data_IF_263075225082
#
_entry.id   IF_263075225082
#
_cell.length_a   1.000
_cell.length_b   1.000
_cell.length_c   1.000
_cell.angle_alpha   90.00
_cell.angle_beta   90.00
_cell.angle_gamma   90.00
#
_symmetry.space_group_name_H-M   'P 1'
#
loop_
_entity.id
_entity.type
_entity.pdbx_description
1 polymer ?
#
# COMPACT_ATOMS: atom_id res chain seq x y z
N UNK A 1 11.04 -14.44 -10.79
CA UNK A 1 11.12 -15.36 -11.54
C UNK A 1 9.71 -15.97 -11.64
N UNK A 2 9.31 -17.05 -12.59
CA UNK A 2 8.15 -17.09 -12.81
C UNK A 2 7.59 -18.35 -11.86
N UNK A 3 6.41 -18.42 -11.38
CA UNK A 3 6.10 -19.31 -10.66
C UNK A 3 4.55 -20.14 -11.60
N UNK A 4 4.62 -19.71 -12.76
CA UNK A 4 3.67 -20.17 -13.49
C UNK A 4 4.14 -21.21 -14.33
N UNK A 5 3.35 -22.18 -15.03
CA UNK A 5 3.28 -23.74 -15.80
C UNK A 5 4.27 -23.57 -17.07
N UNK A 6 5.68 -23.99 -17.02
CA UNK A 6 6.38 -23.82 -18.12
C UNK A 6 6.19 -24.97 -18.80
N UNK A 7 5.12 -24.66 -19.86
CA UNK A 7 5.28 -25.89 -21.42
C UNK A 7 5.72 -26.10 -22.03
N UNK A 8 6.77 -25.61 -22.11
CA UNK A 8 8.05 -25.56 -22.93
C UNK A 8 8.78 -26.87 -23.34
N UNK A 9 8.64 -28.04 -24.38
CA UNK A 9 9.39 -29.06 -24.52
C UNK A 9 10.87 -29.09 -24.66
N UNK A 10 11.36 -28.16 -24.96
CA UNK A 10 12.47 -27.83 -25.18
C UNK A 10 13.21 -27.27 -23.88
N UNK A 11 13.00 -26.97 -22.87
CA UNK A 11 12.94 -26.65 -21.72
C UNK A 11 12.73 -27.96 -20.98
N UNK A 12 12.42 -29.12 -21.35
CA UNK A 12 11.86 -30.29 -20.89
C UNK A 12 10.75 -30.31 -19.68
N UNK A 13 10.02 -29.44 -19.90
CA UNK A 13 8.56 -28.64 -18.58
C UNK A 13 7.66 -28.99 -19.73
N UNK A 14 7.50 -29.84 -20.80
CA UNK A 14 6.29 -30.35 -21.65
C UNK A 14 6.59 -31.76 -21.62
N UNK A 15 5.32 -32.36 -22.22
CA UNK A 15 5.85 -33.86 -22.57
C UNK A 15 3.91 -34.28 -22.67
N UNK A 16 4.07 -35.41 -23.08
CA UNK A 16 2.47 -35.95 -23.32
C UNK A 16 2.70 -37.28 -22.03
N UNK A 17 1.66 -37.22 -21.28
CA UNK A 17 1.36 -38.14 -20.25
C UNK A 17 1.23 -39.75 -20.51
N UNK A 18 0.52 -40.69 -19.90
CA UNK A 18 0.71 -42.01 -20.15
C UNK A 18 -0.56 -42.05 -20.87
N UNK A 19 -1.83 -40.90 -20.62
CA UNK A 19 -3.26 -41.16 -20.94
C UNK A 19 -3.37 -39.79 -22.20
N UNK A 20 -1.98 -39.60 -22.97
CA UNK A 20 -2.26 -38.74 -24.06
C UNK A 20 -2.21 -37.47 -24.02
N UNK A 21 -2.73 -37.04 -22.70
CA UNK A 21 -2.79 -35.79 -22.53
C UNK A 21 -1.62 -34.76 -22.15
N UNK A 22 -1.57 -33.44 -22.77
CA UNK A 22 -0.60 -32.43 -22.42
C UNK A 22 -0.06 -32.57 -21.01
N UNK A 23 0.72 -32.36 -20.48
CA UNK A 23 1.61 -32.14 -19.15
C UNK A 23 2.42 -30.85 -19.33
N UNK A 24 2.47 -30.18 -18.06
CA UNK A 24 3.03 -28.82 -17.95
C UNK A 24 3.91 -29.19 -16.72
N UNK A 25 5.33 -28.50 -15.90
CA UNK A 25 5.88 -28.73 -15.00
C UNK A 25 5.56 -27.14 -14.61
N UNK A 26 5.53 -27.11 -12.94
CA UNK A 26 5.98 -26.15 -12.42
C UNK A 26 7.36 -25.80 -11.69
N UNK A 27 8.11 -25.12 -11.42
CA UNK A 27 9.30 -25.14 -10.42
C UNK A 27 9.00 -24.63 -9.10
N UNK A 28 7.97 -24.45 -8.72
CA UNK A 28 7.37 -23.65 -7.62
C UNK A 28 8.26 -24.24 -6.25
N UNK A 29 8.19 -25.54 -6.75
CA UNK A 29 9.17 -26.16 -5.09
C UNK A 29 10.78 -26.01 -5.20
N UNK A 30 10.99 -25.69 -6.31
CA UNK A 30 12.77 -25.63 -6.73
C UNK A 30 13.29 -24.44 -6.20
N UNK A 31 12.09 -23.35 -6.97
CA UNK A 31 11.86 -22.00 -6.50
C UNK A 31 11.94 -21.30 -5.22
N UNK A 32 10.91 -21.98 -4.49
CA UNK A 32 10.83 -22.15 -3.01
C UNK A 32 12.37 -22.38 -1.97
N UNK A 33 12.87 -23.68 -2.69
CA UNK A 33 14.19 -24.18 -1.99
C UNK A 33 15.02 -22.83 -2.33
N UNK A 34 15.19 -22.85 -3.38
CA UNK A 34 16.24 -21.67 -3.75
C UNK A 34 15.97 -20.63 -2.54
N UNK A 35 15.05 -19.75 -2.90
CA UNK A 35 14.94 -18.79 -1.90
C UNK A 35 14.85 -18.75 -0.50
N UNK A 36 14.16 -19.91 0.29
CA UNK A 36 14.65 -20.13 1.37
C UNK A 36 15.93 -20.00 1.70
N UNK A 37 16.69 -21.12 1.23
CA UNK A 37 18.45 -20.98 1.61
C UNK A 37 18.98 -19.63 0.82
N UNK A 38 18.59 -18.57 -0.01
CA UNK A 38 18.89 -17.19 -0.03
C UNK A 38 18.53 -16.41 1.40
N UNK A 39 17.29 -16.47 1.93
CA UNK A 39 16.71 -15.86 3.09
C UNK A 39 17.66 -16.52 4.04
N UNK A 40 18.09 -17.58 4.51
CA UNK A 40 18.95 -18.35 5.39
C UNK A 40 20.23 -17.97 5.14
N UNK A 41 20.72 -17.43 4.51
CA UNK A 41 21.61 -16.88 4.35
C UNK A 41 21.96 -15.51 4.66
N UNK A 42 21.20 -14.74 3.80
CA UNK A 42 20.69 -12.95 4.08
C UNK A 42 20.59 -13.10 5.63
N UNK A 43 19.73 -13.26 6.28
CA UNK A 43 19.61 -13.53 8.09
C UNK A 43 20.78 -13.86 8.68
N UNK A 44 22.06 -13.88 8.47
CA UNK A 44 23.15 -14.00 9.00
C UNK A 44 23.98 -12.36 9.09
N UNK A 45 23.70 -12.04 8.37
CA UNK A 45 24.13 -10.27 8.27
C UNK A 45 22.98 -9.17 9.07
N UNK A 46 23.60 -8.99 10.17
CA UNK A 46 22.51 -8.15 10.92
C UNK A 46 22.27 -6.89 10.12
N UNK A 47 21.31 -6.08 10.14
CA UNK A 47 20.88 -4.79 9.13
C UNK A 47 20.64 -5.14 7.71
N UNK A 48 20.76 -6.28 7.16
CA UNK A 48 20.01 -6.51 6.01
C UNK A 48 18.70 -6.73 5.89
N UNK A 49 18.13 -6.51 4.61
CA UNK A 49 16.74 -6.65 4.20
C UNK A 49 16.52 -7.23 3.03
N UNK A 50 15.70 -8.51 2.93
CA UNK A 50 15.92 -9.06 1.53
C UNK A 50 14.43 -8.52 0.78
N UNK A 51 14.24 -8.30 -0.55
CA UNK A 51 13.51 -8.14 -0.77
C UNK A 51 13.15 -8.46 -2.79
N UNK A 52 12.50 -9.06 -2.54
CA UNK A 52 11.17 -10.03 -4.28
C UNK A 52 10.96 -8.95 -4.90
N UNK A 53 11.07 -8.26 -5.85
CA UNK A 53 10.87 -7.90 -6.76
C UNK A 53 10.27 -8.87 -8.00
N UNK A 54 8.95 -8.22 -8.23
CA UNK A 54 8.18 -9.35 -9.31
C UNK A 54 6.83 -8.60 -9.77
N UNK A 55 6.93 -8.66 -11.13
CA UNK A 55 5.82 -7.89 -11.89
C UNK A 55 4.39 -7.74 -11.41
N UNK A 56 3.95 -9.14 -11.26
CA UNK A 56 2.39 -9.51 -11.14
C UNK A 56 1.75 -10.28 -10.10
N UNK A 57 2.49 -11.26 -9.40
CA UNK A 57 1.79 -12.38 -8.80
C UNK A 57 2.60 -12.29 -7.50
N UNK A 58 2.12 -12.14 -6.35
CA UNK A 58 2.88 -12.92 -5.01
C UNK A 58 1.98 -14.49 -4.93
N UNK A 59 3.00 -15.46 -5.01
CA UNK A 59 2.77 -16.64 -4.31
C UNK A 59 3.44 -17.05 -3.24
N UNK A 60 2.23 -16.80 -2.17
CA UNK A 60 3.05 -17.24 -0.95
C UNK A 60 3.59 -18.39 -0.38
N UNK A 61 3.49 -19.63 -1.20
CA UNK A 61 4.28 -20.54 -0.93
C UNK A 61 5.94 -20.60 -1.63
N UNK A 62 6.03 -19.81 -2.34
CA UNK A 62 7.26 -19.24 -2.98
C UNK A 62 8.09 -18.34 -2.62
N UNK A 63 7.46 -16.65 -2.22
CA UNK A 63 7.63 -15.79 -1.90
C UNK A 63 7.53 -15.45 -0.47
N UNK A 64 7.19 -15.92 0.59
CA UNK A 64 7.29 -15.61 2.17
C UNK A 64 8.61 -15.69 2.55
N UNK A 65 9.53 -15.93 1.47
CA UNK A 65 11.08 -15.98 2.03
C UNK A 65 11.81 -14.74 1.82
N UNK A 66 11.34 -13.59 2.54
CA UNK A 66 11.24 -12.24 1.98
C UNK A 66 11.26 -11.24 2.98
N UNK A 67 11.71 -10.34 3.33
CA UNK A 67 11.38 -9.00 4.34
C UNK A 67 10.07 -8.20 3.84
N UNK A 68 10.28 -8.02 2.61
CA UNK A 68 9.12 -6.98 1.98
C UNK A 68 9.17 -7.77 0.39
N UNK A 69 8.29 -7.18 -0.04
CA UNK A 69 7.79 -7.99 -1.76
C UNK A 69 7.53 -6.17 -2.08
N UNK A 70 8.20 -6.50 -3.21
CA UNK A 70 7.65 -4.76 -4.19
C UNK A 70 7.28 -5.12 -5.86
N UNK A 71 5.85 -5.11 -5.43
CA UNK A 71 5.18 -5.25 -6.76
C UNK A 71 4.68 -3.76 -7.47
N UNK A 72 4.46 -3.64 -8.72
CA UNK A 72 3.81 -2.08 -9.42
C UNK A 72 3.64 -2.35 -10.63
N UNK A 73 4.61 -3.06 -11.28
CA UNK A 73 4.42 -2.92 -13.01
C UNK A 73 3.32 -3.36 -13.53
N UNK A 74 2.24 -3.99 -12.80
CA UNK A 74 1.18 -4.49 -13.09
C UNK A 74 0.07 -3.51 -13.10
N UNK A 75 0.84 -2.18 -12.24
CA UNK A 75 -0.14 -1.21 -12.01
C UNK A 75 -0.12 -0.13 -13.35
N UNK A 76 0.74 -0.54 -13.91
CA UNK A 76 1.04 0.20 -15.39
C UNK A 76 -0.15 0.78 -16.32
N UNK A 77 -0.87 -0.62 -16.50
CA UNK A 77 -2.52 -0.67 -16.89
C UNK A 77 -3.41 0.67 -16.60
N UNK A 78 -3.18 0.73 -15.54
CA UNK A 78 -4.02 1.54 -14.34
C UNK A 78 -3.93 3.04 -14.46
N UNK A 79 -2.80 2.92 -14.79
CA UNK A 79 -1.95 4.44 -15.20
C UNK A 79 -1.95 5.04 -16.26
N UNK A 80 -2.71 4.32 -17.55
CA UNK A 80 -2.84 4.00 -19.05
C UNK A 80 -4.32 4.66 -19.41
N UNK A 81 -4.72 4.19 -17.89
CA UNK A 81 -6.51 4.22 -18.38
C UNK A 81 -6.96 5.32 -17.71
N UNK A 82 -6.28 6.05 -16.41
CA UNK A 82 -7.06 7.15 -16.05
C UNK A 82 -5.09 8.06 -15.37
N UNK A 83 -4.68 8.60 -15.96
CA UNK A 83 -3.59 8.87 -15.35
C UNK A 83 -3.63 9.81 -13.85
N UNK A 84 -4.70 10.61 -13.95
CA UNK A 84 -4.95 11.46 -13.03
C UNK A 84 -5.02 10.63 -11.30
N UNK A 85 -5.97 9.56 -11.30
CA UNK A 85 -6.50 9.50 -10.33
C UNK A 85 -6.18 7.43 -10.24
N UNK A 86 -4.99 7.12 -10.90
CA UNK A 86 -5.34 5.27 -11.12
C UNK A 86 -5.12 4.40 -9.93
N UNK A 87 -4.58 5.23 -8.80
CA UNK A 87 -4.96 4.13 -7.48
C UNK A 87 -5.92 4.04 -6.68
N UNK A 88 -7.05 5.69 -6.84
CA UNK A 88 -8.24 6.32 -6.39
C UNK A 88 -9.52 5.02 -7.20
N UNK A 89 -9.37 5.13 -8.75
CA UNK A 89 -10.54 4.95 -9.32
C UNK A 89 -10.11 3.47 -9.98
N UNK A 90 -9.00 2.85 -9.91
CA UNK A 90 -8.76 2.04 -11.11
C UNK A 90 -8.54 1.13 -10.06
N UNK A 91 -7.75 0.64 -8.81
CA UNK A 91 -7.97 -0.11 -7.63
C UNK A 91 -9.14 -0.15 -6.70
N UNK A 92 -10.10 -1.12 -6.82
CA UNK A 92 -11.17 -1.53 -6.22
C UNK A 92 -10.48 -1.55 -4.72
N UNK A 93 -11.86 -0.87 -3.57
CA UNK A 93 -11.53 -1.55 -1.88
C UNK A 93 -10.99 -2.86 -1.93
N UNK A 94 -12.39 -3.43 -2.98
CA UNK A 94 -11.98 -5.31 -2.45
C UNK A 94 -10.62 -5.45 -2.66
N UNK A 95 -10.26 -5.14 -4.20
CA UNK A 95 -8.69 -5.59 -4.67
C UNK A 95 -7.56 -4.95 -3.05
N UNK A 96 -7.57 -3.94 -2.83
CA UNK A 96 -6.47 -3.54 -1.93
C UNK A 96 -6.63 -4.11 -0.95
N UNK A 97 -7.56 -5.03 -0.87
CA UNK A 97 -7.79 -5.74 0.73
C UNK A 97 -7.74 -7.65 0.60
N UNK A 98 -7.60 -7.34 -0.60
CA UNK A 98 -7.20 -8.84 -1.04
C UNK A 98 -5.77 -8.71 -1.40
N UNK A 99 -5.51 -8.60 -2.63
CA UNK A 99 -4.16 -8.42 -3.68
C UNK A 99 -3.01 -7.87 -2.92
N UNK A 100 -3.15 -6.45 -2.55
CA UNK A 100 -2.59 -5.75 -1.80
C UNK A 100 -2.42 -5.65 -0.41
N UNK A 101 -3.38 -6.73 0.19
CA UNK A 101 -3.29 -6.87 1.90
C UNK A 101 -2.20 -7.71 2.96
N UNK A 102 -1.05 -6.78 2.83
CA UNK A 102 -0.02 -7.82 3.50
C UNK A 102 0.01 -8.65 4.78
N UNK A 103 -1.30 -8.36 5.38
CA UNK A 103 -1.69 -9.56 6.52
C UNK A 103 -2.24 -10.79 6.04
N UNK A 104 -2.73 -10.76 4.53
CA UNK A 104 -3.01 -12.03 3.84
C UNK A 104 -2.10 -12.75 3.80
N UNK A 105 -1.33 -11.73 3.09
CA UNK A 105 0.55 -12.85 2.50
C UNK A 105 1.29 -13.05 3.32
N UNK A 106 1.20 -12.33 4.30
CA UNK A 106 2.37 -12.38 5.54
C UNK A 106 3.75 -11.97 5.27
N UNK A 107 3.71 -10.95 4.70
CA UNK A 107 4.94 -10.02 3.77
C UNK A 107 4.18 -8.79 3.65
N UNK A 108 5.11 -7.94 4.16
CA UNK A 108 5.08 -6.39 3.93
C UNK A 108 5.02 -5.86 2.27
N UNK A 109 4.29 -5.06 1.67
CA UNK A 109 4.30 -4.59 0.65
C UNK A 109 4.90 -2.98 0.08
N UNK A 110 5.85 -3.06 -0.66
CA UNK A 110 6.22 -1.51 -1.29
C UNK A 110 5.78 -1.75 -2.66
N UNK A 111 5.11 -0.63 -3.13
CA UNK A 111 4.10 -0.52 -4.30
C UNK A 111 5.22 0.37 -5.11
N UNK A 112 5.48 -0.08 -6.03
CA UNK A 112 6.35 0.71 -7.26
C UNK A 112 5.28 1.31 -8.27
N UNK A 113 5.50 2.92 -7.79
CA UNK A 113 4.02 3.64 -8.45
C UNK A 113 4.66 3.39 -10.30
N UNK A 114 3.80 3.63 -11.28
CA UNK A 114 3.87 3.69 -12.62
C UNK A 114 4.06 4.95 -13.38
N UNK A 115 3.59 5.99 -12.47
CA UNK A 115 3.21 7.50 -13.28
C UNK A 115 3.81 7.46 -14.38
N UNK A 116 5.29 8.12 -14.07
CA UNK A 116 6.21 8.31 -15.42
C UNK A 116 6.42 7.39 -15.85
N UNK A 117 6.72 6.12 -15.94
CA UNK A 117 6.98 5.12 -16.07
C UNK A 117 5.77 4.80 -17.57
N UNK A 118 4.85 4.61 -17.15
CA UNK A 118 3.56 4.54 -18.06
C UNK A 118 4.10 5.87 -18.96
N UNK A 119 4.28 7.45 -18.29
CA UNK A 119 4.03 8.23 -18.96
C UNK A 119 5.49 8.21 -20.23
N UNK A 120 6.62 7.67 -19.71
CA UNK A 120 7.90 7.18 -20.99
C UNK A 120 7.47 6.72 -21.74
N UNK A 121 6.94 5.64 -21.57
CA UNK A 121 6.42 4.18 -22.62
C UNK A 121 5.39 4.24 -23.09
N UNK A 122 4.18 5.25 -22.97
CA UNK A 122 3.37 5.50 -23.97
C UNK A 122 2.90 7.09 -24.18
N UNK A 123 3.21 6.99 -25.45
CA UNK A 123 3.12 8.19 -26.23
C UNK A 123 1.94 8.92 -26.01
N UNK A 124 0.94 8.42 -25.74
CA UNK A 124 -0.41 9.42 -25.39
C UNK A 124 -0.32 10.08 -24.21
N UNK A 125 0.33 9.52 -23.06
CA UNK A 125 0.47 10.14 -22.09
C UNK A 125 2.34 11.17 -21.80
N UNK A 126 2.84 11.10 -22.60
CA UNK A 126 4.01 12.36 -23.10
C UNK A 126 3.61 13.73 -21.99
N UNK A 127 2.86 13.86 -22.12
CA UNK A 127 1.89 15.22 -21.54
C UNK A 127 1.76 15.13 -19.93
N UNK A 128 2.00 14.12 -19.20
CA UNK A 128 2.15 14.02 -18.20
C UNK A 128 3.54 13.55 -17.53
N UNK A 129 4.08 13.07 -18.30
CA UNK A 129 5.74 12.48 -17.57
C UNK A 129 6.29 13.77 -16.97
N UNK A 130 6.33 15.10 -17.14
CA UNK A 130 7.31 16.38 -16.31
C UNK A 130 5.88 16.13 -15.47
N UNK A 131 5.00 16.33 -15.03
CA UNK A 131 3.89 16.74 -14.21
C UNK A 131 4.38 15.48 -13.55
N UNK A 132 3.91 14.21 -13.29
CA UNK A 132 4.18 13.20 -12.29
C UNK A 132 5.55 13.37 -11.43
N UNK A 133 6.45 14.02 -12.17
CA UNK A 133 8.18 13.96 -11.32
C UNK A 133 7.85 15.39 -10.86
N UNK A 134 7.17 16.38 -11.17
CA UNK A 134 7.40 17.51 -10.19
C UNK A 134 5.98 18.16 -9.19
N UNK A 135 4.77 17.42 -9.85
CA UNK A 135 3.70 18.34 -9.60
C UNK A 135 3.57 16.75 -7.94
N UNK A 136 3.21 17.69 -6.80
CA UNK A 136 3.00 16.69 -5.65
C UNK A 136 1.82 16.13 -5.65
N UNK A 137 0.80 17.05 -6.35
CA UNK A 137 -0.65 16.43 -6.52
C UNK A 137 -0.27 14.99 -6.38
N UNK A 138 -0.17 14.24 -7.83
CA UNK A 138 0.06 13.01 -8.34
C UNK A 138 0.53 11.68 -7.42
N UNK A 139 1.56 12.33 -6.41
CA UNK A 139 2.23 11.32 -5.52
C UNK A 139 1.46 11.32 -3.89
N UNK A 140 0.43 13.16 -3.78
CA UNK A 140 -0.69 12.74 -2.65
C UNK A 140 -1.87 11.09 -2.97
N UNK A 141 -2.12 12.05 -4.25
CA UNK A 141 -2.99 10.74 -4.63
C UNK A 141 -2.93 9.36 -4.85
N UNK A 142 -1.68 8.84 -5.17
CA UNK A 142 -0.85 7.65 -5.17
C UNK A 142 -0.90 7.50 -3.58
N UNK A 143 -0.64 8.52 -2.20
CA UNK A 143 -0.23 7.89 -1.32
C UNK A 143 -1.49 7.83 -0.51
N UNK A 144 -2.57 8.42 -1.09
CA UNK A 144 -3.75 8.34 0.19
C UNK A 144 -4.44 6.89 -0.23
N UNK A 145 -4.77 6.05 -1.38
CA UNK A 145 -5.17 4.81 -0.94
C UNK A 145 -4.25 3.85 -0.45
N UNK A 146 -2.91 3.79 -0.92
CA UNK A 146 -1.92 3.18 -0.31
C UNK A 146 -1.80 3.28 1.51
N UNK A 147 -2.22 4.55 1.79
CA UNK A 147 -1.97 4.97 3.52
C UNK A 147 -3.26 4.23 4.36
N UNK A 148 -4.67 4.28 3.55
CA UNK A 148 -5.51 3.73 4.40
C UNK A 148 -6.08 2.27 4.72
N UNK A 149 -5.32 1.39 3.76
CA UNK A 149 -4.60 0.09 3.46
C UNK A 149 -3.32 -0.52 3.80
N UNK A 150 -2.66 0.50 4.36
CA UNK A 150 -1.37 -0.23 5.17
C UNK A 150 -0.71 -0.62 3.86
N UNK A 151 -0.33 -0.08 3.34
CA UNK A 151 0.65 -0.50 2.09
C UNK A 151 1.66 0.55 1.76
N UNK A 152 2.88 0.05 1.61
CA UNK A 152 4.27 1.10 1.33
C UNK A 152 4.43 1.48 0.14
N UNK A 153 4.96 2.22 0.19
CA UNK A 153 5.25 3.03 -1.47
C UNK A 153 6.31 3.10 -1.90
N UNK A 154 6.88 2.51 -3.05
CA UNK A 154 8.04 3.45 -3.59
C UNK A 154 8.43 4.65 -3.98
N UNK A 155 9.53 5.33 -3.48
CA UNK A 155 9.63 6.68 -4.44
C UNK A 155 9.88 7.20 -5.75
N UNK A 156 9.49 6.17 -6.70
CA UNK A 156 9.69 6.23 -7.90
C UNK A 156 8.90 6.88 -8.66
N UNK A 157 9.29 7.31 -9.83
CA UNK A 157 8.46 7.32 -11.28
C UNK A 157 7.07 8.51 -10.48
N UNK A 158 7.18 8.91 -9.24
CA UNK A 158 6.41 10.43 -9.36
C UNK A 158 7.20 11.40 -8.42
N UNK A 159 6.72 12.28 -7.59
CA UNK A 159 7.32 13.60 -7.01
C UNK A 159 8.24 13.21 -6.29
N UNK A 160 9.38 12.55 -6.03
CA UNK A 160 9.93 12.04 -4.67
C UNK A 160 10.07 12.80 -3.93
N UNK A 161 10.19 14.22 -3.75
CA UNK A 161 9.85 15.04 -2.37
C UNK A 161 9.10 14.47 -1.81
N UNK A 162 7.87 14.26 -2.23
CA UNK A 162 6.55 14.26 -1.24
C UNK A 162 6.19 12.94 -0.93
N UNK A 163 7.22 11.84 -1.61
CA UNK A 163 7.21 10.42 -1.54
C UNK A 163 8.55 10.47 0.12
N UNK A 164 9.41 11.56 -0.48
CA UNK A 164 9.82 11.65 0.94
C UNK A 164 9.96 11.99 2.52
N UNK A 165 8.96 12.78 2.09
CA UNK A 165 8.22 13.48 3.55
C UNK A 165 6.87 12.48 3.94
N UNK A 166 6.52 12.25 2.89
CA UNK A 166 5.62 10.81 3.98
C UNK A 166 6.53 9.72 4.16
N UNK A 167 7.65 9.24 3.88
CA UNK A 167 8.23 8.54 4.76
C UNK A 167 8.99 9.31 6.23
N UNK A 168 9.27 10.56 6.06
CA UNK A 168 9.38 11.19 7.28
C UNK A 168 8.34 11.59 8.22
N UNK A 169 7.05 11.39 7.72
CA UNK A 169 6.23 11.25 8.48
C UNK A 169 6.16 10.33 9.26
N UNK A 170 6.21 9.37 8.20
CA UNK A 170 5.70 7.81 9.49
C UNK A 170 7.15 7.19 9.68
N UNK A 171 8.24 8.01 9.94
CA UNK A 171 9.60 8.03 10.64
C UNK A 171 9.01 8.29 11.81
N UNK A 172 8.80 9.61 11.88
CA UNK A 172 8.57 10.51 12.94
C UNK A 172 7.32 10.19 13.66
N UNK A 173 6.77 9.15 13.33
CA UNK A 173 5.62 8.83 13.65
C UNK A 173 6.04 7.39 14.11
N UNK A 174 6.89 6.85 14.07
CA UNK A 174 7.27 5.65 14.79
C UNK A 174 6.67 4.39 14.18
N UNK A 175 6.25 4.27 12.66
CA UNK A 175 5.54 3.57 12.18
C UNK A 175 6.60 1.77 12.12
N UNK A 176 7.63 1.77 12.13
CA UNK A 176 8.43 0.64 11.96
C UNK A 176 8.05 0.18 13.54
N UNK A 177 7.31 0.10 14.19
CA UNK A 177 6.88 -0.63 15.96
C UNK A 177 5.67 -0.12 15.95
N UNK A 178 4.94 -0.22 15.08
CA UNK A 178 3.12 -0.01 15.10
C UNK A 178 2.77 -1.48 15.26
N UNK A 179 1.99 -1.63 16.92
CA UNK A 179 1.73 -3.22 17.45
C UNK A 179 0.53 -3.31 16.61
N UNK A 180 -0.45 -2.57 16.14
CA UNK A 180 -1.77 -3.18 15.08
C UNK A 180 -2.11 -2.10 14.24
N UNK A 181 -2.62 -2.59 12.97
CA UNK A 181 -3.53 -1.64 12.05
C UNK A 181 -5.22 -2.45 11.98
N UNK A 182 -5.87 -1.54 11.96
CA UNK A 182 -7.07 -2.08 12.19
C UNK A 182 -7.60 -1.15 10.80
N UNK A 183 -8.07 -2.15 9.89
CA UNK A 183 -8.61 -1.19 8.36
C UNK A 183 -10.18 -1.20 8.55
N UNK A 184 -10.18 -0.36 7.89
CA UNK A 184 -11.48 0.32 7.66
C UNK A 184 -13.18 -1.10 7.40
N UNK A 185 -12.69 -2.03 6.86
CA UNK A 185 -13.25 -3.36 6.14
C UNK A 185 -13.67 -4.65 7.84
N UNK A 186 -12.51 -4.52 8.95
CA UNK A 186 -12.89 -5.11 9.87
C UNK A 186 -14.14 -4.50 10.68
N UNK A 187 -14.56 -5.82 10.65
CA UNK A 187 -15.89 -6.06 11.50
C UNK A 187 -15.98 -4.78 12.63
N UNK A 188 -14.51 -4.83 13.35
CA UNK A 188 -14.39 -3.87 14.87
C UNK A 188 -13.52 -2.70 14.64
N UNK A 189 -13.31 -2.24 13.76
CA UNK A 189 -13.06 -1.09 13.37
C UNK A 189 -13.59 0.03 13.95
N UNK A 190 -12.68 0.80 15.27
CA UNK A 190 -13.42 1.65 15.81
C UNK A 190 -13.72 2.63 15.13
N UNK A 191 -13.62 3.15 13.82
CA UNK A 191 -13.17 4.52 13.07
C UNK A 191 -14.29 4.26 12.05
N UNK A 192 -15.08 5.62 11.42
CA UNK A 192 -15.79 5.30 10.10
C UNK A 192 -16.18 6.59 9.70
N UNK A 193 -16.54 6.86 8.54
CA UNK A 193 -16.54 8.29 8.00
C UNK A 193 -18.02 8.03 7.36
N UNK A 194 -19.16 8.39 7.55
CA UNK A 194 -20.43 8.97 7.49
C UNK A 194 -20.16 9.58 5.86
N UNK A 195 -19.80 10.04 5.14
CA UNK A 195 -19.39 10.09 3.32
C UNK A 195 -19.11 9.43 2.61
N UNK A 196 -19.25 9.15 1.30
CA UNK A 196 -19.30 8.59 0.30
C UNK A 196 -17.96 8.88 0.00
N UNK A 197 -17.39 7.01 -0.48
CA UNK A 197 -16.06 7.59 -0.14
C UNK A 197 -15.31 8.14 0.59
N UNK A 198 -15.17 7.97 1.38
CA UNK A 198 -14.40 8.68 2.59
C UNK A 198 -13.89 7.50 3.45
N UNK A 199 -12.69 6.75 3.58
CA UNK A 199 -12.02 5.58 3.87
C UNK A 199 -11.11 6.06 5.91
N UNK A 200 -11.71 5.25 6.67
CA UNK A 200 -10.92 5.05 7.59
C UNK A 200 -10.46 3.92 8.59
N UNK A 201 -8.99 4.27 8.63
CA UNK A 201 -8.37 2.95 9.19
C UNK A 201 -7.14 2.93 10.65
N UNK A 202 -6.93 2.95 11.43
CA UNK A 202 -6.56 2.91 12.79
C UNK A 202 -5.43 2.31 12.71
N UNK A 203 -3.87 2.85 13.03
CA UNK A 203 -3.12 2.62 13.60
C UNK A 203 -2.68 2.65 14.93
N UNK A 204 -2.32 1.25 15.45
CA UNK A 204 -1.90 1.43 17.56
C UNK A 204 -0.23 0.95 17.75
N UNK A 205 0.05 1.98 18.82
CA UNK A 205 1.36 1.73 19.21
C UNK A 205 1.11 1.40 20.45
N UNK A 206 1.78 0.54 20.64
CA UNK A 206 2.20 0.21 22.23
C UNK A 206 3.87 0.36 22.40
N UNK A 207 3.75 1.31 23.16
CA UNK A 207 5.48 2.00 23.66
C UNK A 207 5.61 3.68 23.33
N UNK A 208 7.16 3.06 22.71
CA UNK A 208 7.79 4.76 22.97
C UNK A 208 7.14 5.31 21.76
N UNK A 209 6.44 5.00 20.95
CA UNK A 209 5.89 6.15 19.55
C UNK A 209 5.51 7.83 20.62
N UNK A 210 5.71 9.08 19.70
CA UNK A 210 4.75 9.81 19.94
C UNK A 210 3.21 9.74 20.39
N UNK A 211 2.98 8.75 19.53
CA UNK A 211 1.10 8.53 19.17
C UNK A 211 0.90 7.41 20.18
N UNK A 212 -0.18 7.46 20.66
CA UNK A 212 -1.00 6.00 20.96
C UNK A 212 -1.84 5.55 19.88
N UNK A 213 -2.59 6.20 19.09
CA UNK A 213 -3.14 5.95 18.20
C UNK A 213 -3.12 7.00 16.93
N UNK A 214 -3.07 6.62 15.25
CA UNK A 214 -3.42 7.25 14.50
C UNK A 214 -4.50 7.20 13.30
N UNK A 215 -5.81 7.81 12.89
CA UNK A 215 -6.69 7.88 12.23
C UNK A 215 -6.16 7.97 10.98
N UNK A 216 -6.15 7.29 10.28
CA UNK A 216 -5.83 7.45 8.34
C UNK A 216 -6.92 7.52 7.66
N UNK A 217 -7.37 8.62 7.30
CA UNK A 217 -8.48 9.34 6.51
C UNK A 217 -8.03 9.51 4.94
N UNK A 218 -8.46 8.57 3.59
CA UNK A 218 -8.51 8.70 2.63
C UNK A 218 -9.69 9.44 1.56
N UNK A 219 -9.98 10.32 1.17
CA UNK A 219 -10.90 10.87 0.11
C UNK A 219 -10.39 10.45 -1.17
N UNK A 220 -11.22 8.96 -1.54
CA UNK A 220 -11.29 8.46 -2.73
C UNK A 220 -12.31 9.35 -4.12
N UNK A 221 -12.94 10.34 -3.68
CA UNK A 221 -13.33 11.03 -4.47
C UNK A 221 -12.57 11.85 -5.73
N UNK A 222 -12.99 12.50 -6.28
CA UNK A 222 -12.63 13.99 -6.94
C UNK A 222 -12.48 14.75 -6.20
N UNK A 223 -13.59 15.13 -5.67
CA UNK A 223 -13.99 16.42 -5.53
C UNK A 223 -13.96 16.29 -3.84
N UNK A 224 -13.65 17.54 -2.80
CA UNK A 224 -13.41 17.79 -1.59
C UNK A 224 -14.45 17.40 -0.78
N UNK A 225 -14.81 16.75 0.24
CA UNK A 225 -15.66 16.13 0.87
C UNK A 225 -15.51 16.81 2.58
N UNK A 226 -16.32 16.93 3.38
CA UNK A 226 -16.78 16.96 4.54
C UNK A 226 -16.42 15.12 4.71
N UNK A 227 -15.78 15.51 5.60
CA UNK A 227 -15.04 13.61 6.15
C UNK A 227 -15.80 12.76 7.32
N UNK A 228 -16.50 13.65 7.82
CA UNK A 228 -17.86 12.84 8.96
C UNK A 228 -17.31 12.06 9.76
N UNK A 229 -16.21 12.45 10.41
CA UNK A 229 -15.43 11.39 10.85
C UNK A 229 -16.34 11.15 12.01
N UNK A 230 -15.84 9.65 12.68
CA UNK A 230 -16.99 9.12 14.00
C UNK A 230 -15.66 8.24 14.60
N UNK A 231 -15.43 8.68 15.52
CA UNK A 231 -14.56 7.48 16.69
C UNK A 231 -15.48 7.07 17.28
N UNK A 232 -15.20 5.84 17.92
CA UNK A 232 -16.21 4.93 18.95
C UNK A 232 -14.73 5.31 19.68
N UNK A 233 -14.24 6.60 20.82
CA UNK A 233 -13.75 6.55 22.03
C UNK A 233 -13.24 5.35 22.94
N UNK A 234 -14.52 4.92 23.07
CA UNK A 234 -14.63 3.53 24.12
C UNK A 234 -13.90 2.19 23.52
N UNK A 235 -14.70 1.95 22.56
CA UNK A 235 -14.06 1.00 21.70
C UNK A 235 -12.03 1.12 21.72
N UNK A 236 -11.48 2.11 21.14
CA UNK A 236 -10.17 2.55 21.54
C UNK A 236 -10.10 2.80 22.98
N UNK A 237 -10.30 2.55 23.63
CA UNK A 237 -9.84 2.61 25.35
C UNK A 237 -9.30 4.05 26.47
N UNK A 238 -9.90 4.95 25.54
CA UNK A 238 -9.35 6.06 25.96
C UNK A 238 -10.57 7.26 25.65
N UNK A 239 -10.41 8.33 26.61
CA UNK A 239 -11.46 9.56 26.43
C UNK A 239 -10.79 10.44 25.38
N UNK A 240 -12.17 11.10 24.74
CA UNK A 240 -11.44 11.83 23.91
C UNK A 240 -10.62 13.28 24.33
N UNK A 241 -9.52 13.08 23.48
CA UNK A 241 -8.78 14.16 23.82
C UNK A 241 -9.02 15.77 23.15
N UNK A 242 -8.97 17.15 23.66
CA UNK A 242 -9.45 17.68 23.39
C UNK A 242 -9.15 18.32 21.73
N UNK A 243 -7.25 18.35 21.29
CA UNK A 243 -7.11 17.95 20.03
C UNK A 243 -6.77 16.58 19.89
N UNK A 244 -6.22 16.50 18.12
CA UNK A 244 -5.25 15.70 17.60
C UNK A 244 -4.41 16.07 16.62
N UNK A 245 -3.67 15.80 16.54
CA UNK A 245 -2.70 16.34 15.44
C UNK A 245 -3.02 15.73 13.85
N UNK A 246 -3.09 17.14 12.75
CA UNK A 246 -3.24 16.61 11.67
C UNK A 246 -1.33 16.10 11.49
N UNK A 247 -0.96 15.07 10.92
CA UNK A 247 0.07 14.68 11.42
C UNK A 247 1.07 14.94 9.30
N UNK A 248 0.28 15.26 8.57
CA UNK A 248 0.54 16.05 6.96
C UNK A 248 1.29 17.30 7.36
N UNK A 249 -0.19 17.94 7.71
CA UNK A 249 0.02 19.78 7.62
C UNK A 249 0.81 20.09 8.78
N UNK A 250 0.66 19.40 10.21
CA UNK A 250 1.18 19.84 11.18
C UNK A 250 0.68 20.56 11.85
N UNK A 251 -0.67 20.88 12.05
CA UNK A 251 -1.93 21.48 12.59
C UNK A 251 -2.56 20.63 14.09
N UNK A 252 -2.67 21.38 15.13
CA UNK A 252 -3.89 20.82 16.18
C UNK A 252 -5.30 20.72 15.61
N UNK A 253 -5.73 20.26 15.54
CA UNK A 253 -7.13 20.32 15.03
C UNK A 253 -8.34 20.17 16.55
N UNK A 254 -9.11 20.67 16.82
CA UNK A 254 -10.36 20.21 17.94
C UNK A 254 -10.78 18.82 17.37
N UNK A 255 -11.00 18.04 18.61
CA UNK A 255 -11.82 16.94 17.86
C UNK A 255 -13.29 16.83 18.08
N UNK A 256 -13.99 18.14 18.22
CA UNK A 256 -14.83 18.76 17.95
C UNK A 256 -15.32 18.74 16.20
N UNK A 257 -14.21 19.17 15.60
CA UNK A 257 -14.14 19.84 14.13
C UNK A 257 -13.67 18.31 13.50
N UNK A 258 -13.45 17.05 14.21
CA UNK A 258 -13.09 16.05 13.30
C UNK A 258 -14.74 15.96 12.25
N UNK A 259 -15.76 15.89 12.50
CA UNK A 259 -16.87 15.64 11.69
C UNK A 259 -17.30 16.64 10.49
N UNK A 260 -16.51 17.69 10.87
CA UNK A 260 -16.78 19.02 9.79
C UNK A 260 -15.21 19.30 9.28
N UNK A 261 -14.36 18.09 9.11
CA UNK A 261 -13.20 18.61 8.92
C UNK A 261 -13.08 17.97 7.17
N UNK A 262 -12.42 19.22 6.43
CA UNK A 262 -12.86 19.26 5.10
C UNK A 262 -11.34 18.85 3.91
N UNK A 263 -11.77 17.67 3.38
CA UNK A 263 -10.44 16.44 2.73
C UNK A 263 -10.78 16.71 1.36
N UNK A 264 -9.60 17.18 0.61
CA UNK A 264 -9.70 17.80 -0.64
C UNK A 264 -9.72 16.21 -1.47
N UNK A 265 -10.19 15.72 -2.82
CA UNK A 265 -10.61 14.82 -3.52
C UNK A 265 -9.06 13.80 -3.79
N UNK A 266 -8.89 12.80 -3.26
CA UNK A 266 -7.71 11.82 -3.76
C UNK A 266 -6.86 11.98 -2.81
N UNK A 267 -7.42 13.04 -1.35
CA UNK A 267 -6.50 13.68 -0.75
C UNK A 267 -6.70 12.73 0.76
N UNK A 268 -5.46 12.21 1.39
CA UNK A 268 -5.28 11.86 2.96
C UNK A 268 -5.25 12.81 4.18
N UNK A 269 -5.59 12.57 5.50
CA UNK A 269 -5.03 12.94 6.21
C UNK A 269 -4.98 12.11 7.42
N UNK A 270 -4.11 11.69 8.54
CA UNK A 270 -3.44 10.87 9.51
C UNK A 270 -3.94 11.76 10.57
N UNK A 271 -4.96 11.31 11.69
CA UNK A 271 -4.54 12.15 12.68
C UNK A 271 -4.06 11.28 13.76
N UNK A 272 -2.87 11.81 14.52
CA UNK A 272 -2.44 11.80 15.79
C UNK A 272 -2.83 11.49 17.14
N UNK A 273 -3.08 10.59 17.56
CA UNK A 273 -4.19 10.74 18.98
C UNK A 273 -2.49 10.01 20.23
N UNK A 274 -2.85 11.19 21.40
CA UNK A 274 -2.24 10.50 22.45
C UNK A 274 -2.44 9.89 23.48
#
# INVERSE_FOLDING_TARGET
MSTQFCSNSLHGCSGIDVFGQPSFRSDALGLRNFLMRVYKIHKKYPGTSMMIHSHIQFVPFCHEFTDFFAPGENTFKLVCNNPEYPYTEEISPEEFQSDYNSRKTGVAFCMLLQNARAAKIMPSLNRYQKLFLQDPEYAIRAITPFLVHDVNIWDSYVQRKTIIRYWKMRKDADFAHIAKFIGYWEKGCPVKSGAEKVFCSVYEWNGKSPWRYAVAVGNFNRQEKEIRLQIDWKALGIKPPETVRELWTEKDIPVSELGKYRLKGSHFALFGIK
#
